data_IF_222418637721
#
_entry.id   IF_222418637721
#
_cell.length_a   1.000
_cell.length_b   1.000
_cell.length_c   1.000
_cell.angle_alpha   90.00
_cell.angle_beta   90.00
_cell.angle_gamma   90.00
#
_symmetry.space_group_name_H-M   'P 1'
#
loop_
_entity.id
_entity.type
_entity.pdbx_description
1 polymer ?
#
# COMPACT_ATOMS: atom_id res chain seq x y z
N UNK A 1 -21.60 -1.60 -23.33
CA UNK A 1 -20.20 -0.88 -22.95
C UNK A 1 -20.66 -0.63 -21.52
N UNK A 2 -20.54 -1.56 -20.44
CA UNK A 2 -20.61 -1.15 -18.90
C UNK A 2 -19.58 -0.46 -18.35
N UNK A 3 -19.83 0.97 -18.18
CA UNK A 3 -18.51 1.42 -17.18
C UNK A 3 -19.07 1.06 -15.67
N UNK A 4 -18.17 0.02 -15.02
CA UNK A 4 -18.13 -0.23 -13.87
C UNK A 4 -17.35 0.76 -13.17
N UNK A 5 -18.37 1.96 -12.35
CA UNK A 5 -17.31 2.85 -11.87
C UNK A 5 -16.76 1.67 -10.66
N UNK A 6 -15.68 2.28 -10.23
CA UNK A 6 -14.55 1.66 -9.30
C UNK A 6 -15.40 1.57 -7.69
N UNK A 7 -16.84 2.19 -7.62
CA UNK A 7 -17.70 2.54 -6.64
C UNK A 7 -18.09 1.19 -5.72
N UNK A 8 -17.95 -0.08 -5.93
CA UNK A 8 -18.17 -1.01 -5.13
C UNK A 8 -17.35 -1.32 -4.12
N UNK A 9 -16.83 0.03 -2.90
CA UNK A 9 -17.02 -0.53 -1.90
C UNK A 9 -17.31 0.65 -0.65
N UNK A 10 -18.34 1.46 -1.12
CA UNK A 10 -18.80 2.57 -0.06
C UNK A 10 -19.86 2.17 0.63
N UNK A 11 -20.57 0.57 0.21
CA UNK A 11 -21.93 0.49 0.68
C UNK A 11 -22.43 -1.29 1.59
N UNK A 12 -20.72 -1.24 2.47
CA UNK A 12 -20.91 -2.64 3.23
C UNK A 12 -20.23 -2.40 4.26
N UNK A 13 -20.57 -0.90 5.01
CA UNK A 13 -20.49 -0.87 6.46
C UNK A 13 -21.35 -0.71 7.42
N UNK A 14 -22.70 -1.33 6.89
CA UNK A 14 -23.49 -1.81 8.10
C UNK A 14 -23.57 -2.77 8.08
N UNK A 15 -23.75 -3.92 9.06
CA UNK A 15 -23.97 -5.15 9.49
C UNK A 15 -23.02 -6.12 9.28
N UNK A 16 -21.81 -6.19 10.51
CA UNK A 16 -21.43 -7.51 10.93
C UNK A 16 -20.43 -6.54 12.19
N UNK A 17 -21.08 -6.17 13.42
CA UNK A 17 -20.06 -5.61 13.88
C UNK A 17 -19.42 -7.08 15.05
N UNK A 18 -18.46 -7.68 14.53
CA UNK A 18 -17.35 -8.15 15.47
C UNK A 18 -16.78 -7.60 15.61
N UNK A 19 -16.45 -7.47 17.16
CA UNK A 19 -15.40 -6.15 17.21
C UNK A 19 -13.56 -6.85 17.39
N UNK A 20 -13.01 -6.65 16.40
CA UNK A 20 -11.94 -6.02 16.69
C UNK A 20 -11.92 -4.42 16.48
N UNK A 21 -11.80 -3.39 17.02
CA UNK A 21 -11.64 -2.30 17.14
C UNK A 21 -10.20 -1.81 16.31
N UNK A 22 -10.00 -1.95 15.58
CA UNK A 22 -8.69 -1.97 15.19
C UNK A 22 -8.19 -0.44 15.27
N UNK A 23 -7.96 0.31 15.80
CA UNK A 23 -6.84 1.23 16.04
C UNK A 23 -6.19 2.13 14.58
N UNK A 24 -6.30 1.32 13.88
CA UNK A 24 -5.76 1.60 12.14
C UNK A 24 -6.48 3.10 11.67
N UNK A 25 -6.03 4.29 11.90
CA UNK A 25 -5.86 5.54 11.40
C UNK A 25 -5.48 5.55 9.77
N UNK A 26 -6.50 5.42 9.03
CA UNK A 26 -6.42 5.58 7.56
C UNK A 26 -6.51 7.06 7.00
N UNK A 27 -6.00 8.39 6.64
CA UNK A 27 -5.83 9.40 6.37
C UNK A 27 -6.62 9.12 5.02
N UNK A 28 -7.55 9.61 4.55
CA UNK A 28 -8.10 9.87 3.50
C UNK A 28 -7.70 10.65 2.18
N UNK A 29 -7.45 10.92 0.91
CA UNK A 29 -6.86 11.36 0.08
C UNK A 29 -7.24 12.93 0.46
N UNK A 30 -8.34 13.28 0.71
CA UNK A 30 -8.93 15.10 0.71
C UNK A 30 -7.90 15.19 2.20
N UNK A 31 -8.16 14.41 3.08
CA UNK A 31 -7.13 14.91 4.55
C UNK A 31 -5.88 15.45 4.14
N UNK A 32 -4.90 14.92 3.32
CA UNK A 32 -3.82 14.53 3.13
C UNK A 32 -3.72 15.95 2.00
N UNK A 33 -4.60 16.33 1.08
CA UNK A 33 -4.75 17.12 0.59
C UNK A 33 -4.00 17.17 -1.40
N UNK A 34 -4.55 15.41 -1.37
CA UNK A 34 -4.31 15.26 -2.75
C UNK A 34 -4.23 16.06 -4.05
N UNK A 35 -4.05 15.58 -5.12
CA UNK A 35 -4.39 16.07 -6.62
C UNK A 35 -5.15 15.09 -7.22
N UNK A 36 -6.09 15.12 -7.53
CA UNK A 36 -6.72 14.34 -8.93
C UNK A 36 -5.55 13.72 -10.19
N UNK A 37 -6.49 12.09 -9.76
CA UNK A 37 -5.69 11.63 -10.52
C UNK A 37 -5.74 11.96 -12.17
N UNK A 38 -4.23 12.03 -12.94
CA UNK A 38 -4.49 12.67 -14.55
C UNK A 38 -5.19 11.95 -15.45
N UNK A 39 -5.49 10.66 -14.98
CA UNK A 39 -6.25 9.53 -15.72
C UNK A 39 -7.30 9.15 -14.77
N UNK A 40 -8.21 8.81 -15.56
CA UNK A 40 -9.42 7.69 -15.06
C UNK A 40 -8.92 6.96 -14.30
N UNK A 41 -9.31 6.55 -13.27
CA UNK A 41 -8.30 5.29 -12.36
C UNK A 41 -8.62 3.95 -12.78
N UNK A 42 -7.96 3.00 -13.68
CA UNK A 42 -8.23 1.48 -13.66
C UNK A 42 -8.95 0.67 -12.84
N UNK A 43 -9.89 -0.10 -12.79
CA UNK A 43 -10.38 -1.06 -11.64
C UNK A 43 -9.66 -2.01 -11.53
N UNK A 44 -9.18 -2.64 -10.51
CA UNK A 44 -8.69 -3.69 -9.97
C UNK A 44 -9.34 -4.93 -9.71
N UNK A 45 -9.17 -6.01 -10.32
CA UNK A 45 -9.92 -7.72 -10.31
C UNK A 45 -9.39 -7.79 -9.07
N UNK A 46 -10.36 -8.01 -7.99
CA UNK A 46 -10.53 -8.46 -6.63
C UNK A 46 -11.09 -9.99 -6.15
N UNK A 47 -10.98 -10.45 -5.36
CA UNK A 47 -9.22 -10.45 -4.34
C UNK A 47 -8.23 -11.11 -4.91
N UNK A 48 -7.32 -9.72 -4.59
CA UNK A 48 -5.76 -10.06 -5.48
C UNK A 48 -4.93 -11.26 -4.62
N UNK A 49 -4.17 -11.57 -5.57
CA UNK A 49 -3.55 -12.41 -4.83
C UNK A 49 -1.99 -12.18 -4.32
N UNK A 50 -1.72 -11.03 -4.57
CA UNK A 50 0.22 -10.52 -3.61
C UNK A 50 -0.51 -9.11 -3.05
N UNK A 51 0.66 -8.74 -2.21
CA UNK A 51 0.78 -8.03 -1.31
C UNK A 51 2.28 -7.39 -1.75
N UNK A 52 2.82 -6.82 -1.84
CA UNK A 52 4.30 -6.08 -2.25
C UNK A 52 4.52 -4.72 -1.33
N UNK A 53 5.45 -5.14 -0.20
CA UNK A 53 5.93 -4.07 0.59
C UNK A 53 6.97 -3.29 0.14
N UNK A 54 6.79 -2.34 0.04
CA UNK A 54 8.12 -0.80 -0.13
C UNK A 54 8.36 -0.42 1.18
N UNK A 55 9.65 0.35 0.61
CA UNK A 55 9.81 1.63 1.34
C UNK A 55 9.87 2.64 0.21
N UNK A 56 10.12 3.67 0.26
CA UNK A 56 10.04 4.98 -0.12
C UNK A 56 11.32 5.38 -0.67
N UNK A 57 12.69 4.61 0.48
CA UNK A 57 13.87 5.45 0.06
C UNK A 57 13.98 7.27 0.83
N UNK A 58 13.75 8.16 -0.39
CA UNK A 58 13.13 9.16 -0.01
C UNK A 58 11.58 9.46 -0.33
N UNK A 59 11.00 10.65 0.47
CA UNK A 59 11.44 11.33 1.90
C UNK A 59 12.41 9.79 2.36
N UNK A 60 12.87 10.40 3.81
CA UNK A 60 13.35 10.03 5.10
C UNK A 60 12.06 9.82 6.18
N UNK A 61 11.94 8.81 7.36
CA UNK A 61 10.90 8.37 8.06
C UNK A 61 10.37 9.92 8.55
N UNK A 62 8.54 10.08 8.71
CA UNK A 62 8.27 11.36 9.21
C UNK A 62 7.31 10.58 10.15
N UNK A 63 6.27 11.71 10.95
CA UNK A 63 5.74 12.02 11.70
C UNK A 63 4.35 12.71 12.09
N UNK A 64 3.19 12.72 11.98
CA UNK A 64 2.24 13.31 12.30
C UNK A 64 2.00 14.25 11.05
N UNK A 65 1.37 15.89 11.11
CA UNK A 65 1.47 16.28 9.81
C UNK A 65 2.51 16.54 8.49
N UNK A 66 3.58 16.22 9.30
CA UNK A 66 4.69 15.91 8.25
C UNK A 66 4.53 14.96 7.30
N UNK A 67 4.30 13.72 7.74
CA UNK A 67 3.82 12.47 6.98
C UNK A 67 3.06 13.12 5.27
N UNK A 68 1.61 14.06 6.07
CA UNK A 68 0.95 14.53 4.92
C UNK A 68 1.52 15.30 3.79
N UNK A 69 3.06 16.17 4.20
CA UNK A 69 3.77 16.75 3.33
C UNK A 69 4.51 16.22 2.63
N UNK A 70 4.72 14.76 3.27
CA UNK A 70 5.37 13.99 2.54
C UNK A 70 5.16 12.73 1.60
N UNK A 71 3.87 12.62 2.10
CA UNK A 71 3.02 11.77 0.67
C UNK A 71 2.33 12.83 -0.46
N UNK A 72 2.48 14.09 -0.34
CA UNK A 72 1.97 15.11 -1.60
C UNK A 72 3.33 15.07 -2.48
N UNK A 73 4.44 15.42 -1.54
CA UNK A 73 5.92 15.06 -2.33
C UNK A 73 6.25 14.06 -2.91
N UNK A 74 5.58 13.11 -2.80
CA UNK A 74 6.30 11.70 -3.13
C UNK A 74 4.70 11.91 -4.39
N UNK A 75 3.15 11.99 -4.46
CA UNK A 75 2.28 11.94 -5.61
C UNK A 75 3.11 13.08 -6.42
N UNK A 76 3.20 14.27 -5.93
CA UNK A 76 4.16 15.26 -7.38
C UNK A 76 5.00 14.59 -7.61
N UNK A 77 6.23 14.01 -7.38
CA UNK A 77 7.51 13.58 -7.68
C UNK A 77 6.54 12.38 -8.79
N UNK A 78 5.73 11.89 -8.38
CA UNK A 78 5.17 10.23 -9.41
C UNK A 78 4.61 10.88 -10.34
N UNK A 79 3.51 12.23 -10.23
CA UNK A 79 2.67 12.82 -11.40
C UNK A 79 3.90 13.78 -12.10
N UNK A 80 4.68 14.33 -11.63
CA UNK A 80 5.32 15.51 -12.27
C UNK A 80 6.51 15.07 -13.38
N UNK A 81 7.59 14.14 -12.37
CA UNK A 81 8.96 13.78 -12.61
C UNK A 81 8.63 12.69 -13.57
N UNK A 82 8.15 11.54 -13.09
CA UNK A 82 7.82 9.92 -13.58
C UNK A 82 6.59 9.83 -14.78
N UNK A 83 5.73 11.02 -14.74
CA UNK A 83 4.62 11.08 -15.92
C UNK A 83 3.62 9.77 -15.14
N UNK A 84 3.63 9.82 -14.30
CA UNK A 84 2.58 8.74 -13.20
C UNK A 84 1.16 9.62 -13.62
N UNK A 85 0.45 8.50 -13.36
CA UNK A 85 -1.49 9.36 -13.41
C UNK A 85 -1.85 9.85 -11.90
N UNK A 86 -1.49 9.20 -11.42
CA UNK A 86 -1.36 9.29 -9.42
C UNK A 86 0.20 8.70 -8.81
N UNK A 87 0.38 8.93 -7.30
CA UNK A 87 1.02 8.15 -6.62
C UNK A 87 1.12 6.98 -6.58
N UNK A 88 2.32 6.01 -7.08
CA UNK A 88 1.93 4.91 -7.39
C UNK A 88 1.78 3.87 -6.37
N UNK A 89 1.80 3.85 -4.95
CA UNK A 89 1.68 3.02 -4.26
C UNK A 89 -0.26 3.36 -4.04
N UNK A 90 -0.68 2.01 -2.95
CA UNK A 90 -1.91 1.68 -2.70
C UNK A 90 -2.57 2.28 -1.35
N UNK A 91 -1.35 2.47 -0.36
CA UNK A 91 -1.24 3.15 1.02
C UNK A 91 0.19 3.33 1.25
N UNK A 92 0.22 4.41 1.83
CA UNK A 92 1.75 4.57 2.36
C UNK A 92 1.71 4.59 4.13
N UNK A 93 2.43 4.34 4.64
CA UNK A 93 2.34 4.12 6.30
C UNK A 93 3.74 5.46 6.78
N UNK A 94 3.26 5.99 8.02
CA UNK A 94 4.43 7.01 8.48
C UNK A 94 4.68 6.24 9.52
N UNK A 95 5.86 6.78 10.07
CA UNK A 95 6.69 6.12 11.41
C UNK A 95 5.65 6.57 12.83
N UNK A 96 4.54 6.94 12.60
CA UNK A 96 3.50 7.18 13.69
C UNK A 96 2.67 5.78 13.23
N UNK A 97 2.38 4.57 12.56
CA UNK A 97 1.87 4.15 12.13
C UNK A 97 0.71 4.67 11.43
N UNK A 98 0.19 6.07 11.15
CA UNK A 98 -0.77 6.69 10.31
C UNK A 98 -0.95 6.02 8.77
N UNK A 99 -1.80 5.40 8.43
CA UNK A 99 -1.91 5.41 6.96
C UNK A 99 -2.32 5.97 5.94
N UNK A 100 -2.12 6.47 5.30
CA UNK A 100 -1.83 7.35 4.09
C UNK A 100 -2.82 6.87 2.75
N UNK A 101 -3.95 7.13 2.70
CA UNK A 101 -4.81 6.53 1.21
C UNK A 101 -3.90 6.91 -0.04
N UNK A 102 -3.21 6.31 -0.64
CA UNK A 102 -2.33 6.46 -1.73
C UNK A 102 -3.51 6.38 -2.93
N UNK A 103 -3.49 5.17 -4.14
CA UNK A 103 -4.22 4.86 -5.00
C UNK A 103 -5.40 4.51 -3.98
N UNK A 104 -5.72 3.98 -2.89
CA UNK A 104 -6.50 2.67 -1.99
C UNK A 104 -6.98 1.71 -2.95
N UNK A 105 -8.13 1.09 -2.35
CA UNK A 105 -8.44 -0.14 -2.67
C UNK A 105 -9.18 -0.40 -4.26
N UNK A 106 -9.26 -1.27 -4.72
CA UNK A 106 -9.57 -1.53 -6.31
C UNK A 106 -9.29 -0.77 -7.09
N UNK A 107 -8.06 -0.03 -7.38
CA UNK A 107 -7.71 0.91 -7.84
C UNK A 107 -6.29 0.16 -8.38
N UNK A 108 -5.83 0.31 -9.72
CA UNK A 108 -4.43 -0.71 -10.12
C UNK A 108 -3.49 0.62 -9.82
N UNK A 109 -2.59 -0.01 -9.34
CA UNK A 109 -1.41 1.09 -9.21
C UNK A 109 -0.30 1.41 -9.74
N UNK A 110 0.81 1.60 -9.51
CA UNK A 110 2.44 1.87 -10.30
C UNK A 110 3.81 1.41 -9.63
N UNK A 111 3.38 1.13 -8.42
CA UNK A 111 4.17 0.31 -7.68
C UNK A 111 5.80 -0.37 -8.32
N UNK A 112 4.79 -2.25 -8.50
CA UNK A 112 5.24 -3.02 -9.08
C UNK A 112 5.20 -3.14 -10.17
N UNK A 113 6.55 -2.86 -11.29
CA UNK A 113 5.78 -3.43 -12.83
C UNK A 113 5.91 -4.71 -12.78
N UNK A 114 4.72 -4.86 -13.68
CA UNK A 114 4.22 -6.48 -14.04
C UNK A 114 3.40 -6.69 -13.47
N UNK A 115 3.40 -6.16 -12.08
CA UNK A 115 2.22 -6.79 -11.14
C UNK A 115 1.19 -5.81 -10.17
N UNK A 116 0.98 -4.05 -11.08
CA UNK A 116 0.38 -3.37 -10.50
C UNK A 116 -1.26 -4.02 -10.87
N UNK A 117 -1.63 -4.57 -11.64
CA UNK A 117 -2.56 -5.64 -11.88
C UNK A 117 -3.66 -6.89 -10.91
N UNK A 118 -2.62 -7.58 -10.60
CA UNK A 118 -2.20 -8.47 -9.37
C UNK A 118 -2.12 -8.49 -8.22
N UNK A 119 -1.64 -7.43 -7.86
CA UNK A 119 -1.62 -6.71 -6.24
C UNK A 119 -1.61 -5.43 -5.62
N UNK A 120 -1.63 -5.28 -4.19
CA UNK A 120 -1.19 -3.73 -3.44
C UNK A 120 -0.15 -4.12 -3.21
N UNK A 121 0.36 -2.35 -2.98
CA UNK A 121 1.66 -2.09 -3.12
C UNK A 121 1.50 -1.14 -2.12
N UNK A 122 2.08 -1.48 -0.45
CA UNK A 122 2.04 -1.13 0.57
C UNK A 122 3.44 -0.64 0.52
N UNK A 123 3.19 1.02 1.31
CA UNK A 123 4.63 1.54 1.10
C UNK A 123 5.26 2.16 2.63
N UNK A 124 6.03 1.85 3.45
CA UNK A 124 6.70 2.97 4.29
C UNK A 124 7.21 3.38 4.37
N UNK A 125 7.08 4.97 4.56
CA UNK A 125 7.76 6.12 4.36
C UNK A 125 8.93 5.71 5.18
N UNK A 126 10.17 6.17 4.38
CA UNK A 126 11.72 5.89 4.88
C UNK A 126 12.39 5.74 4.26
N UNK A 127 13.72 5.16 4.68
CA UNK A 127 14.79 4.51 4.30
C UNK A 127 15.41 3.21 5.49
N UNK A 128 14.58 2.04 5.18
CA UNK A 128 15.01 0.50 5.86
C UNK A 128 15.67 -0.06 5.22
N UNK A 129 17.18 0.59 4.44
CA UNK A 129 17.85 -0.22 4.16
C UNK A 129 19.02 -0.92 5.04
N UNK A 130 19.40 -0.08 6.54
CA UNK A 130 20.08 -0.17 7.69
C UNK A 130 19.05 -0.48 9.08
N UNK A 131 18.09 0.48 9.22
CA UNK A 131 17.26 0.66 10.55
C UNK A 131 16.02 -0.01 10.20
N UNK A 132 15.14 -0.73 11.01
CA UNK A 132 14.22 -1.19 11.16
C UNK A 132 13.22 -0.33 11.29
N UNK A 133 11.65 -0.59 10.83
CA UNK A 133 10.84 0.52 10.75
C UNK A 133 10.41 0.57 12.47
N UNK A 134 9.52 1.72 12.79
CA UNK A 134 8.71 1.81 14.19
C UNK A 134 8.28 0.46 14.43
N UNK A 135 7.45 0.06 15.40
CA UNK A 135 6.53 -1.15 15.59
C UNK A 135 5.10 -0.55 15.36
N UNK A 136 4.87 1.07 15.35
CA UNK A 136 3.66 1.43 15.14
C UNK A 136 3.54 0.89 13.58
N UNK A 137 4.48 1.18 12.73
CA UNK A 137 4.30 1.10 11.24
C UNK A 137 4.18 0.02 10.63
N UNK A 138 4.96 -0.89 11.07
CA UNK A 138 4.66 -2.55 11.45
C UNK A 138 3.21 -3.20 11.65
N UNK A 139 2.69 -3.26 12.63
CA UNK A 139 1.51 -3.25 13.18
C UNK A 139 0.84 -2.55 12.53
N UNK A 140 0.81 -1.40 11.93
CA UNK A 140 -0.35 -1.11 10.93
C UNK A 140 -0.34 -1.03 9.58
N UNK A 141 0.77 -1.55 9.20
CA UNK A 141 1.02 -2.96 8.12
C UNK A 141 0.09 -3.91 7.81
N UNK A 142 0.87 -4.73 8.88
CA UNK A 142 -0.41 -5.83 9.49
C UNK A 142 -2.05 -5.80 9.37
N UNK A 143 -2.06 -4.85 10.14
CA UNK A 143 -3.52 -4.89 10.48
C UNK A 143 -4.32 -3.99 9.12
N UNK A 144 -3.58 -3.45 8.00
CA UNK A 144 -4.31 -2.74 6.73
C UNK A 144 -4.15 -4.22 5.83
N UNK A 145 -3.28 -4.96 5.79
CA UNK A 145 -3.70 -6.17 5.06
C UNK A 145 -4.66 -7.11 5.96
N UNK A 146 -5.15 -7.39 7.22
CA UNK A 146 -5.80 -7.84 7.73
C UNK A 146 -7.26 -7.31 7.27
N UNK A 147 -7.61 -6.10 7.39
CA UNK A 147 -8.20 -5.00 6.60
C UNK A 147 -8.93 -5.46 5.12
N UNK A 148 -7.72 -5.36 4.45
CA UNK A 148 -7.83 -5.86 3.14
C UNK A 148 -8.30 -7.41 2.45
N UNK A 149 -8.10 -8.03 3.16
CA UNK A 149 -8.29 -9.39 3.47
C UNK A 149 -9.74 -9.56 3.57
N UNK A 150 -10.20 -9.09 5.21
CA UNK A 150 -11.27 -9.01 5.84
C UNK A 150 -12.57 -8.13 4.67
N UNK A 151 -12.04 -7.06 4.07
CA UNK A 151 -13.05 -6.12 3.11
C UNK A 151 -12.90 -7.27 1.44
N UNK A 152 -12.44 -8.32 1.63
CA UNK A 152 -12.39 -9.16 -0.09
C UNK A 152 -11.81 -7.98 -0.89
N UNK A 153 -10.71 -7.69 -0.33
CA UNK A 153 -9.83 -6.37 -1.71
C UNK A 153 -8.20 -7.60 -1.72
N UNK A 154 -8.02 -8.55 -0.81
CA UNK A 154 -7.11 -9.21 -0.53
C UNK A 154 -7.43 -10.87 -0.31
N UNK A 155 -6.96 -11.61 -0.92
CA UNK A 155 -7.26 -13.30 -0.88
C UNK A 155 -6.94 -13.85 0.29
N UNK A 156 -7.73 -14.58 1.29
CA UNK A 156 -6.97 -15.12 2.71
C UNK A 156 -5.74 -16.20 2.38
N UNK A 157 -5.61 -16.42 0.93
CA UNK A 157 -4.08 -17.20 0.87
C UNK A 157 -2.97 -17.12 -0.13
N UNK A 158 -3.17 -15.14 0.76
CA UNK A 158 -2.44 -14.52 -0.41
C UNK A 158 -0.61 -14.47 -0.35
N UNK A 159 0.09 -14.21 -0.79
CA UNK A 159 1.69 -14.37 -1.19
C UNK A 159 1.67 -12.82 -0.77
N UNK A 160 2.84 -12.86 0.40
CA UNK A 160 3.37 -11.31 1.11
C UNK A 160 4.85 -11.35 0.28
N UNK A 161 5.36 -10.41 -0.30
CA UNK A 161 6.59 -10.44 -1.38
C UNK A 161 7.01 -8.83 -0.45
N UNK A 162 8.42 -8.41 -0.58
CA UNK A 162 9.13 -7.61 -0.53
C UNK A 162 8.99 -7.13 -2.56
N UNK A 163 8.94 -5.58 -2.67
CA UNK A 163 9.28 -5.32 -4.27
C UNK A 163 10.80 -6.19 -4.70
N UNK A 164 11.81 -6.43 -4.33
CA UNK A 164 12.78 -6.52 -4.61
C UNK A 164 12.52 -8.32 -5.14
N UNK A 165 11.53 -8.79 -4.46
CA UNK A 165 11.42 -10.46 -5.27
C UNK A 165 11.07 -10.91 -6.51
N UNK A 166 10.14 -9.04 -6.97
CA UNK A 166 9.94 -9.33 -8.29
C UNK A 166 10.36 -8.44 -9.09
N UNK A 167 11.39 -7.33 -9.14
CA UNK A 167 11.89 -6.29 -9.56
C UNK A 167 13.30 -6.10 -9.37
N UNK A 168 14.11 -5.76 -10.15
CA UNK A 168 15.63 -5.17 -9.83
C UNK A 168 16.05 -4.18 -8.99
N UNK A 169 15.61 -4.41 -7.39
CA UNK A 169 15.32 -2.89 -7.05
C UNK A 169 16.00 -3.66 -5.55
N UNK A 170 17.13 -2.77 -4.71
CA UNK A 170 16.63 -2.91 -3.05
C UNK A 170 15.66 -2.55 -2.26
N UNK A 171 14.66 -1.97 -2.51
CA UNK A 171 13.16 -1.79 -2.21
C UNK A 171 12.53 -2.95 -1.86
N UNK A 172 12.36 -3.34 -0.05
CA UNK A 172 12.02 -2.55 0.20
C UNK A 172 13.52 -2.07 1.72
N UNK A 173 14.91 -2.77 1.31
CA UNK A 173 15.80 -2.43 2.27
C UNK A 173 16.02 -3.15 3.07
N UNK A 174 17.13 -3.74 3.03
CA UNK A 174 17.35 -5.06 3.91
C UNK A 174 16.90 -5.19 5.48
N UNK A 175 16.66 -4.04 6.58
CA UNK A 175 16.24 -4.24 7.73
C UNK A 175 14.65 -4.28 7.62
N UNK A 176 13.77 -3.69 6.78
CA UNK A 176 12.08 -3.90 6.66
C UNK A 176 12.33 -5.34 5.72
N UNK A 177 12.75 -6.15 4.69
CA UNK A 177 13.21 -6.95 4.24
C UNK A 177 13.35 -8.57 5.25
N UNK A 178 14.05 -8.79 5.90
CA UNK A 178 14.55 -9.32 6.81
C UNK A 178 13.53 -9.24 8.09
N UNK A 179 12.67 -8.17 8.65
CA UNK A 179 11.23 -8.09 9.27
C UNK A 179 10.40 -9.03 8.23
N UNK A 180 9.76 -8.71 7.17
CA UNK A 180 8.64 -9.25 6.57
C UNK A 180 9.04 -10.70 6.09
N UNK A 181 10.49 -10.86 6.28
CA UNK A 181 10.23 -12.97 6.25
C UNK A 181 9.89 -13.21 7.09
N UNK A 182 9.68 -12.73 8.52
CA UNK A 182 9.59 -13.69 9.75
C UNK A 182 8.28 -13.37 9.59
N UNK A 183 7.10 -12.80 8.79
CA UNK A 183 5.79 -12.58 8.94
C UNK A 183 4.90 -14.34 7.88
N UNK A 184 3.84 -14.49 8.99
CA UNK A 184 2.77 -15.17 7.62
C UNK A 184 2.65 -14.99 6.22
N UNK A 185 2.34 -16.06 5.53
CA UNK A 185 2.25 -15.15 4.10
C UNK A 185 3.63 -15.02 3.37
N UNK A 186 4.53 -14.57 3.57
CA UNK A 186 5.90 -14.59 2.94
C UNK A 186 6.12 -15.60 2.15
N UNK A 187 6.40 -15.79 0.91
CA UNK A 187 6.25 -16.89 -0.13
C UNK A 187 6.97 -16.25 -0.88
N UNK A 188 8.70 -17.06 -1.31
CA UNK A 188 9.05 -16.90 -2.48
C UNK A 188 9.10 -18.35 -3.50
N UNK A 189 8.03 -19.62 -3.18
CA UNK A 189 8.43 -20.81 -4.05
C UNK A 189 7.09 -20.48 -5.18
N UNK A 190 6.08 -19.34 -4.70
CA UNK A 190 5.25 -18.95 -5.71
C UNK A 190 5.23 -18.41 -7.22
N UNK A 191 6.62 -18.12 -7.43
CA UNK A 191 7.24 -17.59 -8.60
C UNK A 191 7.03 -18.33 -9.76
N UNK A 192 6.36 -19.88 -9.89
CA UNK A 192 6.23 -20.46 -10.42
C UNK A 192 5.48 -20.72 -11.94
N UNK A 193 5.59 -20.13 -12.97
CA UNK A 193 4.86 -19.70 -14.12
C UNK A 193 4.49 -18.15 -14.44
#
# INVERSE_FOLDING_TARGET
MEFHNCEVCTLVLMLMAVSFASDLRIVAREEWNASDPTEIPECLQTPVPYVFVHHTYEPEICFGDECKRSVRNIQTFHMKVRGWSDIGYTFLIGGDGIVYEGRGWGVVGAHTYRYNKVGYGLCLIGDYRKDKPTEESLESLKQLIELGVSCGQIRTNYTLLGHRDVGNTECPGDALYKEIQTWEHFNLTNFIH
#
